data_IF_354065883380
#
_entry.id   IF_354065883380
#
_cell.length_a   1.000
_cell.length_b   1.000
_cell.length_c   1.000
_cell.angle_alpha   90.00
_cell.angle_beta   90.00
_cell.angle_gamma   90.00
#
_symmetry.space_group_name_H-M   'P 1'
#
loop_
_entity.id
_entity.type
_entity.pdbx_description
1 polymer ?
#
# COMPACT_ATOMS: atom_id res chain seq x y z
N UNK A 1 -17.15 -13.23 -18.39
CA UNK A 1 -15.89 -12.52 -18.19
C UNK A 1 -15.19 -13.37 -16.99
N UNK A 2 -15.67 -13.25 -15.68
CA UNK A 2 -15.20 -14.19 -14.62
C UNK A 2 -14.97 -15.93 -14.68
N UNK A 3 -15.15 -16.59 -15.70
CA UNK A 3 -15.81 -18.23 -15.70
C UNK A 3 -14.16 -18.07 -16.46
N UNK A 4 -13.73 -17.20 -17.87
CA UNK A 4 -12.66 -17.27 -18.16
C UNK A 4 -11.46 -16.98 -17.67
N UNK A 5 -11.16 -16.20 -16.57
CA UNK A 5 -10.09 -16.27 -15.79
C UNK A 5 -10.20 -17.47 -14.77
N UNK A 6 -11.29 -18.35 -14.34
CA UNK A 6 -11.33 -19.30 -13.22
C UNK A 6 -10.96 -20.06 -14.34
N UNK A 7 -11.07 -20.90 -15.64
CA UNK A 7 -10.84 -21.43 -16.63
C UNK A 7 -9.02 -21.13 -16.95
N UNK A 8 -8.87 -19.97 -16.67
CA UNK A 8 -7.24 -19.62 -17.09
C UNK A 8 -6.49 -20.03 -15.57
N UNK A 9 -7.05 -20.09 -14.65
CA UNK A 9 -6.80 -20.53 -13.25
C UNK A 9 -6.27 -22.58 -13.42
N UNK A 10 -7.33 -22.79 -14.09
CA UNK A 10 -7.74 -24.15 -13.88
C UNK A 10 -6.13 -24.37 -15.25
N UNK A 11 -6.41 -23.79 -16.37
CA UNK A 11 -4.99 -24.25 -17.19
C UNK A 11 -3.67 -24.31 -16.55
N UNK A 12 -3.32 -23.41 -15.65
CA UNK A 12 -2.29 -22.81 -14.83
C UNK A 12 -1.83 -24.12 -14.08
N UNK A 13 -3.08 -23.92 -13.09
CA UNK A 13 -2.65 -24.57 -11.41
C UNK A 13 -3.49 -26.23 -11.86
N UNK A 14 -4.57 -26.74 -12.57
CA UNK A 14 -5.27 -27.59 -12.76
C UNK A 14 -6.18 -27.50 -12.11
N UNK A 15 -6.93 -28.92 -11.65
CA UNK A 15 -8.08 -29.20 -10.76
C UNK A 15 -7.95 -28.75 -9.45
N UNK A 16 -6.80 -28.97 -8.68
CA UNK A 16 -6.13 -29.12 -7.42
C UNK A 16 -6.32 -27.30 -7.49
N UNK A 17 -5.99 -26.72 -8.08
CA UNK A 17 -5.69 -25.32 -8.14
C UNK A 17 -7.16 -24.73 -7.80
N UNK A 18 -8.26 -25.03 -8.77
CA UNK A 18 -9.56 -25.07 -8.54
C UNK A 18 -10.34 -24.92 -7.50
N UNK A 19 -9.62 -26.28 -7.23
CA UNK A 19 -10.28 -26.65 -5.62
C UNK A 19 -9.93 -25.96 -4.77
N UNK A 20 -8.84 -25.59 -4.67
CA UNK A 20 -7.88 -24.76 -3.41
C UNK A 20 -9.09 -23.77 -3.27
N UNK A 21 -9.03 -22.51 -4.46
CA UNK A 21 -9.61 -21.60 -4.39
C UNK A 21 -11.00 -21.70 -3.79
N UNK A 22 -11.80 -22.58 -4.60
CA UNK A 22 -13.04 -23.07 -3.98
C UNK A 22 -13.00 -23.27 -2.32
N UNK A 23 -12.31 -23.81 -2.36
CA UNK A 23 -12.42 -24.24 -0.35
C UNK A 23 -11.83 -23.31 0.29
N UNK A 24 -10.96 -21.76 0.16
CA UNK A 24 -10.84 -21.06 0.64
C UNK A 24 -11.80 -19.89 0.20
N UNK A 25 -12.55 -19.58 -0.45
CA UNK A 25 -13.65 -18.87 -0.84
C UNK A 25 -14.53 -19.22 0.39
N UNK A 26 -14.78 -20.31 0.38
CA UNK A 26 -15.75 -20.91 0.82
C UNK A 26 -15.85 -20.81 2.88
N UNK A 27 -14.47 -20.26 3.20
CA UNK A 27 -14.42 -20.13 4.03
C UNK A 27 -13.91 -18.42 4.90
N UNK A 28 -13.72 -17.89 3.96
CA UNK A 28 -13.51 -16.12 4.07
C UNK A 28 -14.13 -15.87 4.46
N UNK A 29 -14.01 -15.02 5.90
CA UNK A 29 -14.79 -13.79 5.99
C UNK A 29 -13.66 -12.62 5.79
N UNK A 30 -14.78 -11.31 5.07
CA UNK A 30 -14.00 -10.05 4.30
C UNK A 30 -14.53 -9.30 5.43
N UNK A 31 -13.37 -8.28 5.05
CA UNK A 31 -13.50 -6.73 5.91
C UNK A 31 -12.85 -5.52 4.67
N UNK A 32 -13.76 -4.54 4.90
CA UNK A 32 -13.58 -4.11 3.30
C UNK A 32 -13.55 -2.61 4.08
N UNK A 33 -12.39 -1.87 3.82
CA UNK A 33 -11.60 -0.49 4.74
C UNK A 33 -11.18 0.64 3.14
N UNK A 34 -12.17 1.49 2.88
CA UNK A 34 -12.09 2.61 2.05
C UNK A 34 -11.98 2.21 1.01
N UNK A 35 -12.50 1.14 0.71
CA UNK A 35 -12.26 0.01 -0.84
C UNK A 35 -13.33 1.10 -2.05
N UNK A 36 -13.43 1.96 -1.52
CA UNK A 36 -14.57 3.26 -2.76
C UNK A 36 -15.78 2.50 -2.67
N UNK A 37 -16.03 2.29 -4.00
CA UNK A 37 -17.57 2.03 -4.16
C UNK A 37 -18.10 0.74 -4.49
N UNK A 38 -17.29 -0.24 -2.86
CA UNK A 38 -17.86 -1.49 -2.56
C UNK A 38 -16.75 -2.45 -3.38
N UNK A 39 -15.82 -1.79 -3.78
CA UNK A 39 -14.61 -2.42 -4.60
C UNK A 39 -14.42 -4.11 -4.57
N UNK A 40 -13.65 -4.29 -2.81
CA UNK A 40 -13.57 -5.36 -2.11
C UNK A 40 -14.28 -6.68 -2.30
N UNK A 41 -16.04 -6.12 -2.06
CA UNK A 41 -17.04 -6.82 -2.39
C UNK A 41 -17.72 -7.12 -3.63
N UNK A 42 -17.49 -6.81 -4.49
CA UNK A 42 -17.97 -7.20 -6.05
C UNK A 42 -16.62 -7.90 -6.32
N UNK A 43 -15.34 -7.70 -6.13
CA UNK A 43 -14.65 -8.49 -6.50
C UNK A 43 -14.75 -9.79 -5.94
N UNK A 44 -14.91 -10.39 -5.07
CA UNK A 44 -14.84 -11.39 -4.05
C UNK A 44 -16.10 -12.19 -4.75
N UNK A 45 -17.19 -11.15 -4.61
CA UNK A 45 -18.53 -11.51 -6.08
C UNK A 45 -18.05 -12.73 -7.33
N UNK A 46 -17.20 -11.82 -7.77
CA UNK A 46 -16.79 -12.13 -8.94
C UNK A 46 -16.11 -13.11 -9.17
N UNK A 47 -15.27 -13.37 -8.00
CA UNK A 47 -14.45 -14.59 -8.11
C UNK A 47 -15.34 -15.77 -7.25
N UNK A 48 -16.11 -15.67 -6.71
CA UNK A 48 -17.15 -16.72 -6.25
C UNK A 48 -18.05 -16.85 -7.07
N UNK A 49 -18.51 -16.09 -8.09
CA UNK A 49 -19.70 -16.24 -8.85
C UNK A 49 -18.57 -17.00 -10.22
N UNK A 50 -17.66 -16.81 -10.46
CA UNK A 50 -16.71 -17.56 -11.68
C UNK A 50 -16.16 -19.24 -11.37
N UNK A 51 -16.16 -19.57 -9.82
CA UNK A 51 -15.50 -20.91 -9.32
C UNK A 51 -17.03 -21.33 -9.22
N UNK A 52 -18.13 -21.19 -8.71
CA UNK A 52 -19.37 -21.29 -8.42
C UNK A 52 -20.00 -21.89 -9.77
N UNK A 53 -19.70 -21.03 -10.99
CA UNK A 53 -20.10 -21.80 -12.24
C UNK A 53 -19.50 -22.62 -12.89
N UNK A 54 -17.71 -23.01 -12.59
CA UNK A 54 -17.04 -23.62 -13.05
C UNK A 54 -17.16 -25.04 -12.36
N UNK A 55 -17.12 -24.97 -11.33
CA UNK A 55 -17.01 -26.09 -10.13
C UNK A 55 -17.41 -27.26 -10.49
N UNK A 56 -18.95 -27.20 -10.48
CA UNK A 56 -19.92 -28.14 -11.12
C UNK A 56 -19.32 -29.40 -12.55
N UNK A 57 -18.91 -28.83 -13.30
CA UNK A 57 -18.44 -28.79 -15.17
C UNK A 57 -16.78 -29.64 -14.73
N UNK A 58 -16.36 -29.44 -13.11
CA UNK A 58 -14.96 -30.29 -13.49
C UNK A 58 -15.39 -31.13 -11.92
N UNK A 59 -16.52 -31.58 -12.09
CA UNK A 59 -17.31 -32.41 -10.92
C UNK A 59 -16.58 -32.17 -9.06
N UNK A 60 -17.03 -30.55 -8.89
CA UNK A 60 -16.57 -30.13 -7.62
C UNK A 60 -17.87 -29.76 -7.30
N UNK A 61 -18.00 -29.78 -6.01
CA UNK A 61 -19.23 -28.78 -5.05
C UNK A 61 -18.68 -27.47 -5.20
N UNK A 62 -20.22 -26.67 -5.19
CA UNK A 62 -20.40 -25.29 -5.27
C UNK A 62 -19.38 -24.63 -4.05
N UNK A 63 -18.60 -23.77 -4.30
CA UNK A 63 -18.62 -22.90 -3.17
C UNK A 63 -19.51 -22.06 -2.13
N UNK A 64 -19.22 -21.84 -0.82
CA UNK A 64 -20.13 -21.64 0.03
C UNK A 64 -20.06 -19.91 -0.22
N UNK A 65 -20.89 -19.01 0.04
CA UNK A 65 -20.93 -17.56 -0.23
C UNK A 65 -19.58 -17.02 0.81
N UNK A 66 -18.92 -15.64 0.08
CA UNK A 66 -17.17 -15.30 1.25
C UNK A 66 -18.59 -14.51 2.07
N UNK A 67 -18.27 -14.65 3.78
CA UNK A 67 -18.68 -13.78 4.86
C UNK A 67 -18.30 -12.20 4.60
N UNK A 68 -18.86 -11.38 4.23
CA UNK A 68 -19.14 -9.83 4.00
C UNK A 68 -19.32 -9.19 5.45
N UNK A 69 -18.11 -9.27 6.16
CA UNK A 69 -18.42 -9.00 8.23
C UNK A 69 -18.72 -7.20 7.94
N UNK A 70 -17.48 -6.86 7.57
CA UNK A 70 -17.51 -5.78 7.47
C UNK A 70 -16.96 -4.74 6.35
N UNK A 71 -17.85 -3.72 6.33
CA UNK A 71 -17.21 -2.73 5.43
C UNK A 71 -17.30 -0.92 5.91
N UNK A 72 -16.29 -0.33 5.52
CA UNK A 72 -16.42 1.15 6.03
C UNK A 72 -15.97 2.20 4.64
N UNK A 73 -16.74 2.80 4.51
CA UNK A 73 -16.59 4.10 3.33
C UNK A 73 -16.81 5.38 4.08
N UNK A 74 -16.22 6.47 3.41
CA UNK A 74 -16.86 7.30 3.91
C UNK A 74 -17.95 8.75 2.86
N UNK A 75 -18.08 8.06 1.88
CA UNK A 75 -18.96 8.39 0.86
C UNK A 75 -20.65 7.91 1.46
N UNK A 76 -21.24 8.70 0.87
CA UNK A 76 -22.19 8.49 1.10
C UNK A 76 -23.17 7.74 0.29
N UNK A 77 -22.78 7.49 -0.97
CA UNK A 77 -22.79 6.94 -2.24
C UNK A 77 -22.31 5.97 -2.02
N UNK A 78 -21.41 5.08 -1.81
CA UNK A 78 -20.42 3.59 -1.62
C UNK A 78 -21.51 2.96 -0.52
N UNK A 79 -21.97 3.95 0.48
CA UNK A 79 -22.20 2.96 1.45
C UNK A 79 -23.76 2.47 1.02
N UNK A 80 -24.78 4.04 0.12
CA UNK A 80 -25.54 3.32 -0.40
C UNK A 80 -25.72 2.37 -1.28
N UNK A 81 -24.44 1.96 -1.99
CA UNK A 81 -24.38 1.30 -2.87
C UNK A 81 -23.66 -0.44 -2.41
N UNK A 82 -23.42 -0.26 -1.10
CA UNK A 82 -23.20 -1.50 -0.55
C UNK A 82 -24.12 -2.26 0.43
N UNK A 83 -25.53 -0.97 0.50
CA UNK A 83 -26.23 -1.38 0.92
C UNK A 83 -27.56 -2.46 -0.12
N UNK A 84 -26.80 -2.05 -1.23
CA UNK A 84 -27.99 -2.68 -2.73
C UNK A 84 -26.99 -3.87 -3.43
N UNK A 85 -26.32 -4.41 -2.46
CA UNK A 85 -25.62 -5.56 -3.10
C UNK A 85 -26.47 -6.58 -2.83
N UNK A 86 -26.27 -7.77 -3.83
CA UNK A 86 -27.27 -9.03 -3.65
C UNK A 86 -26.96 -9.50 -2.05
N UNK A 87 -25.53 -9.31 -1.54
CA UNK A 87 -24.61 -9.82 -0.55
C UNK A 87 -24.18 -8.59 0.08
N UNK A 88 -24.82 -7.77 0.89
CA UNK A 88 -24.97 -6.57 1.14
C UNK A 88 -23.68 -7.39 2.73
N UNK A 89 -22.94 -6.47 3.38
CA UNK A 89 -22.07 -6.33 4.78
C UNK A 89 -22.81 -6.32 5.47
N UNK A 90 -22.31 -7.33 6.10
CA UNK A 90 -23.39 -7.42 7.69
C UNK A 90 -23.17 -6.39 8.45
N UNK A 91 -22.03 -5.72 8.64
CA UNK A 91 -22.27 -4.26 9.12
C UNK A 91 -21.55 -2.78 8.19
N UNK A 92 -22.07 -2.02 8.28
CA UNK A 92 -21.56 -0.85 7.40
C UNK A 92 -21.25 0.46 8.49
N UNK A 93 -19.76 1.04 8.17
CA UNK A 93 -19.34 2.17 9.51
C UNK A 93 -19.27 3.41 8.34
N UNK A 94 -19.24 4.42 8.42
CA UNK A 94 -19.37 5.42 8.01
C UNK A 94 -18.17 6.24 8.49
N UNK A 95 -17.28 5.90 9.58
CA UNK A 95 -16.45 6.35 10.47
C UNK A 95 -15.29 5.44 11.10
N UNK A 96 -14.13 5.19 10.59
CA UNK A 96 -12.88 3.93 11.35
C UNK A 96 -13.03 4.67 12.67
N UNK A 97 -12.90 5.87 12.99
CA UNK A 97 -13.15 6.37 14.57
C UNK A 97 -13.74 5.77 15.50
N UNK A 98 -15.45 5.07 14.97
CA UNK A 98 -15.79 4.38 15.68
C UNK A 98 -15.22 3.36 16.38
N UNK A 99 -14.25 2.64 16.04
CA UNK A 99 -13.58 1.51 16.97
C UNK A 99 -12.88 2.05 17.77
N UNK A 100 -12.20 2.96 18.47
CA UNK A 100 -11.98 3.80 19.39
C UNK A 100 -12.20 4.66 20.36
N UNK A 101 -12.01 4.51 21.48
CA UNK A 101 -12.65 5.16 22.53
C UNK A 101 -12.31 6.85 22.13
N UNK A 102 -13.57 7.27 22.78
CA UNK A 102 -12.90 8.93 22.57
C UNK A 102 -11.68 9.69 23.42
N UNK A 103 -11.14 9.05 24.42
CA UNK A 103 -10.26 9.37 25.10
C UNK A 103 -8.82 8.97 24.05
N UNK A 104 -8.66 7.75 23.68
CA UNK A 104 -8.18 7.30 22.76
C UNK A 104 -7.80 8.39 21.42
N UNK A 105 -8.89 8.62 21.14
CA UNK A 105 -8.74 9.15 20.12
C UNK A 105 -8.61 10.64 20.21
N UNK A 106 -8.75 11.08 21.27
CA UNK A 106 -8.08 12.63 21.97
C UNK A 106 -6.75 12.78 22.08
N UNK A 107 -6.11 11.35 22.75
CA UNK A 107 -4.84 11.47 22.89
C UNK A 107 -4.14 11.01 21.40
N UNK A 108 -4.26 10.48 20.44
CA UNK A 108 -3.83 10.32 19.01
C UNK A 108 -3.46 11.40 18.47
N UNK A 109 -5.14 12.79 18.25
CA UNK A 109 -4.88 13.56 18.09
C UNK A 109 -3.71 14.85 18.40
N UNK A 110 -3.67 14.24 20.20
CA UNK A 110 -2.68 15.67 20.67
C UNK A 110 -1.24 15.10 20.61
N UNK A 111 -1.01 13.74 19.90
CA UNK A 111 -0.02 13.64 19.60
C UNK A 111 0.62 13.58 17.93
N UNK A 112 -0.42 13.69 17.52
CA UNK A 112 -0.42 14.35 15.68
C UNK A 112 0.24 15.70 16.10
N UNK A 113 -0.50 16.37 16.46
CA UNK A 113 0.02 17.85 16.83
C UNK A 113 1.57 18.21 17.68
N UNK A 114 1.77 17.64 18.43
CA UNK A 114 2.91 17.21 18.89
C UNK A 114 4.02 17.21 18.06
N UNK A 115 3.63 16.11 16.94
CA UNK A 115 5.20 15.88 16.06
C UNK A 115 4.45 16.43 15.06
N UNK A 116 3.77 17.36 14.27
CA UNK A 116 3.39 18.43 13.55
C UNK A 116 4.47 19.50 14.29
N UNK A 117 4.40 20.02 15.42
CA UNK A 117 4.91 21.04 16.05
C UNK A 117 6.49 20.77 15.70
N UNK A 118 6.88 19.38 15.84
CA UNK A 118 8.09 18.91 16.08
C UNK A 118 8.83 18.91 14.46
N UNK A 119 8.30 18.38 13.20
CA UNK A 119 8.37 18.66 12.48
C UNK A 119 8.84 20.50 11.64
N UNK A 120 7.74 21.28 12.15
CA UNK A 120 7.45 22.38 11.64
C UNK A 120 8.86 23.24 12.51
N UNK A 121 9.44 22.90 14.08
CA UNK A 121 10.57 23.17 14.49
C UNK A 121 11.63 22.51 13.52
N UNK A 122 11.78 21.64 13.25
CA UNK A 122 12.83 21.27 12.68
C UNK A 122 13.20 21.40 10.73
N UNK A 123 11.97 22.00 10.09
CA UNK A 123 12.33 22.24 9.35
C UNK A 123 12.93 24.08 9.46
N UNK A 124 12.05 24.63 10.14
CA UNK A 124 13.19 26.00 10.74
C UNK A 124 14.10 25.89 10.81
N UNK A 125 14.79 25.16 11.74
CA UNK A 125 16.39 24.95 11.72
C UNK A 125 16.82 24.49 10.48
N UNK A 126 16.35 23.28 10.16
CA UNK A 126 16.79 23.25 8.36
C UNK A 126 17.29 24.44 7.85
N UNK A 127 16.65 25.49 7.85
CA UNK A 127 16.52 26.43 6.38
C UNK A 127 17.62 27.36 6.78
N UNK A 128 17.66 27.56 8.36
CA UNK A 128 18.45 28.78 9.18
C UNK A 128 19.79 28.20 8.84
N UNK A 129 20.03 26.81 8.89
CA UNK A 129 21.27 25.84 8.72
C UNK A 129 21.69 25.70 7.64
N UNK A 130 20.87 25.75 6.41
CA UNK A 130 20.73 26.22 4.52
C UNK A 130 21.68 27.53 4.43
N UNK A 131 20.56 28.57 5.17
CA UNK A 131 21.06 30.30 5.33
C UNK A 131 22.77 30.19 6.03
N UNK A 132 22.82 29.96 7.04
CA UNK A 132 24.82 29.81 7.94
C UNK A 132 25.37 28.98 6.48
N UNK A 133 24.93 27.98 5.82
CA UNK A 133 26.41 27.22 5.03
C UNK A 133 26.07 28.40 3.90
N UNK A 134 25.09 28.99 3.61
CA UNK A 134 25.11 29.97 2.34
C UNK A 134 26.37 31.01 2.55
N UNK A 135 26.24 31.89 3.54
CA UNK A 135 26.63 32.71 3.91
C UNK A 135 27.94 32.83 4.45
N UNK A 136 28.52 31.66 4.84
CA UNK A 136 30.14 31.27 5.71
C UNK A 136 30.53 31.03 3.95
N UNK A 137 29.73 30.33 2.59
CA UNK A 137 30.66 30.04 1.41
C UNK A 137 30.39 31.74 0.86
N UNK A 138 29.79 32.16 0.76
CA UNK A 138 29.73 33.58 0.79
C UNK A 138 31.02 34.61 0.75
N UNK A 139 31.22 34.56 2.13
CA UNK A 139 32.58 35.34 2.96
C UNK A 139 33.94 34.85 2.17
N UNK A 140 34.13 33.45 2.28
CA UNK A 140 35.08 32.49 1.60
C UNK A 140 35.22 33.30 -0.18
N UNK A 141 34.20 32.70 -0.67
CA UNK A 141 33.94 34.26 -1.75
C UNK A 141 34.90 35.16 -1.93
N UNK A 142 34.44 36.18 -0.80
CA UNK A 142 34.40 37.74 -1.28
C UNK A 142 35.95 37.91 -0.63
N UNK A 143 36.55 37.20 0.38
CA UNK A 143 37.93 36.87 0.53
C UNK A 143 38.51 36.59 -0.19
N UNK A 144 38.30 35.60 -0.70
CA UNK A 144 39.69 35.24 -1.61
C UNK A 144 39.46 36.23 -3.20
N UNK A 145 39.25 37.20 -3.78
CA UNK A 145 38.73 37.91 -4.37
C UNK A 145 39.86 38.98 -3.75
N UNK A 146 39.48 39.85 -2.63
CA UNK A 146 40.58 40.85 -2.20
C UNK A 146 42.01 40.79 -2.14
N UNK A 147 42.26 39.04 -1.72
CA UNK A 147 43.37 38.91 -1.64
C UNK A 147 44.35 38.68 -2.92
N UNK A 148 43.58 39.15 -4.39
CA UNK A 148 44.44 38.77 -5.53
C UNK A 148 45.19 39.88 -6.19
N UNK A 149 45.09 41.33 -5.17
CA UNK A 149 45.16 42.80 -5.82
C UNK A 149 46.46 43.39 -5.36
N UNK A 150 47.06 42.62 -4.15
CA UNK A 150 48.31 42.74 -3.50
C UNK A 150 49.58 42.22 -3.90
N UNK A 151 50.53 42.36 -4.22
CA UNK A 151 51.87 41.54 -4.78
C UNK A 151 52.82 41.54 -4.06
N UNK A 152 53.16 42.51 -2.98
CA UNK A 152 54.22 42.71 -1.84
C UNK A 152 54.05 41.85 -1.08
N UNK A 153 54.81 41.46 0.00
CA UNK A 153 54.80 40.41 0.92
C UNK A 153 53.84 39.44 0.84
N UNK A 154 55.39 38.22 0.71
CA UNK A 154 54.66 37.26 0.16
C UNK A 154 54.41 35.57 0.56
N UNK A 155 55.07 35.52 1.71
CA UNK A 155 55.56 34.45 2.54
C UNK A 155 54.57 34.22 3.78
N UNK A 156 54.76 35.05 4.48
CA UNK A 156 53.98 35.13 5.76
C UNK A 156 52.39 35.07 6.10
N UNK A 157 51.93 36.15 5.07
CA UNK A 157 50.45 35.93 5.41
C UNK A 157 49.92 34.74 3.90
N UNK A 158 50.72 34.19 3.71
CA UNK A 158 50.27 32.54 3.19
C UNK A 158 49.85 31.35 4.07
N UNK A 159 50.78 31.77 4.98
CA UNK A 159 50.17 30.42 5.88
C UNK A 159 49.18 31.39 6.60
N UNK A 160 48.56 32.39 7.21
CA UNK A 160 48.00 32.67 8.01
C UNK A 160 46.63 32.20 7.09
N UNK A 161 46.22 32.95 5.54
CA UNK A 161 45.40 32.47 5.17
C UNK A 161 45.17 31.38 4.70
N UNK A 162 46.12 30.40 4.82
CA UNK A 162 45.83 28.98 4.25
C UNK A 162 45.07 28.13 6.00
N UNK A 163 45.61 28.80 7.07
CA UNK A 163 44.65 28.06 8.46
C UNK A 163 43.53 28.81 8.64
N UNK A 164 43.05 29.85 8.36
CA UNK A 164 42.01 30.55 8.20
C UNK A 164 41.00 29.80 7.49
N UNK A 165 41.40 29.60 5.85
CA UNK A 165 40.52 29.05 5.17
C UNK A 165 40.05 27.15 5.51
N UNK A 166 41.49 26.55 6.43
CA UNK A 166 41.06 25.48 6.95
C UNK A 166 39.74 25.03 8.04
N UNK A 167 40.22 26.00 8.91
CA UNK A 167 38.80 26.59 9.84
C UNK A 167 37.44 26.88 9.20
N UNK A 168 37.50 27.67 8.50
CA UNK A 168 35.92 27.91 7.80
C UNK A 168 35.80 26.67 7.29
N UNK A 169 36.53 25.84 6.65
CA UNK A 169 36.21 24.46 5.92
C UNK A 169 36.09 23.69 6.78
N UNK A 170 36.23 23.04 8.02
CA UNK A 170 35.88 22.95 8.97
C UNK A 170 34.48 22.90 9.55
N UNK A 171 34.32 24.41 9.48
CA UNK A 171 33.11 24.60 10.38
C UNK A 171 31.49 24.20 9.44
N UNK A 172 31.86 24.79 8.00
CA UNK A 172 31.19 24.40 6.78
C UNK A 172 30.89 22.67 6.59
N UNK A 173 32.07 21.95 6.72
CA UNK A 173 31.71 20.06 7.04
C UNK A 173 30.58 20.09 8.16
N UNK A 174 31.04 20.77 9.35
CA UNK A 174 30.27 20.43 10.53
C UNK A 174 28.68 21.05 10.58
N UNK A 175 28.71 21.89 9.64
CA UNK A 175 27.18 22.63 9.62
C UNK A 175 26.58 21.67 8.53
N UNK A 176 26.92 20.98 7.06
CA UNK A 176 26.78 20.21 6.39
C UNK A 176 26.81 18.73 7.44
N UNK A 177 27.29 18.25 8.30
CA UNK A 177 26.23 16.97 8.58
C UNK A 177 25.76 16.96 10.10
N UNK A 178 25.42 18.56 10.23
CA UNK A 178 23.80 18.59 11.27
C UNK A 178 23.13 19.00 10.13
N UNK A 179 22.98 19.90 9.30
CA UNK A 179 22.12 19.46 7.77
C UNK A 179 21.78 17.85 7.71
N UNK A 180 22.35 17.26 7.14
CA UNK A 180 21.98 15.68 7.00
C UNK A 180 21.85 14.93 8.36
N UNK A 181 21.94 15.56 9.50
CA UNK A 181 21.56 14.84 10.57
C UNK A 181 20.25 15.12 10.59
N UNK A 182 19.62 16.45 10.69
CA UNK A 182 18.09 16.77 10.52
C UNK A 182 17.59 16.23 9.65
N UNK A 183 17.51 16.46 8.38
CA UNK A 183 16.96 15.88 7.35
C UNK A 183 16.70 14.53 7.43
N UNK A 184 17.44 13.53 7.96
CA UNK A 184 17.63 12.53 8.47
C UNK A 184 16.43 11.98 9.24
N UNK A 185 16.49 13.24 10.51
CA UNK A 185 15.49 13.31 11.39
C UNK A 185 14.16 13.35 10.86
N UNK A 186 14.17 14.30 10.10
CA UNK A 186 12.88 14.87 8.97
C UNK A 186 12.28 14.18 8.04
N UNK A 187 12.84 12.75 7.72
CA UNK A 187 12.40 11.46 6.72
C UNK A 187 11.42 10.59 7.62
N UNK A 188 12.27 10.35 9.14
CA UNK A 188 11.54 9.40 10.25
C UNK A 188 10.67 9.72 11.05
N UNK A 189 10.43 11.02 10.97
CA UNK A 189 9.68 11.61 11.69
C UNK A 189 7.86 11.48 11.76
N UNK A 190 7.96 11.02 10.44
CA UNK A 190 5.99 10.66 9.92
C UNK A 190 6.20 8.85 10.66
N UNK A 191 7.25 8.05 10.38
CA UNK A 191 6.99 6.90 10.49
C UNK A 191 7.55 6.80 12.33
N UNK A 192 7.79 7.67 12.73
CA UNK A 192 8.17 7.68 14.86
C UNK A 192 6.59 7.88 15.04
N UNK A 193 5.92 8.66 14.35
CA UNK A 193 3.94 9.00 14.94
C UNK A 193 3.44 8.17 14.68
N UNK A 194 3.46 6.84 13.35
CA UNK A 194 2.98 6.23 13.12
C UNK A 194 3.16 5.27 13.97
N UNK A 195 4.26 4.79 14.42
CA UNK A 195 4.30 3.85 15.39
C UNK A 195 4.10 3.89 16.77
N UNK A 196 4.01 5.31 17.23
CA UNK A 196 3.37 5.51 18.38
C UNK A 196 2.21 5.62 18.61
N UNK A 197 1.53 5.84 17.57
CA UNK A 197 0.07 5.81 17.19
C UNK A 197 -0.69 4.57 17.61
N UNK A 198 -0.04 3.50 16.63
CA UNK A 198 -0.41 2.27 16.53
C UNK A 198 -0.07 1.76 18.23
N UNK A 199 0.51 2.31 18.84
CA UNK A 199 1.26 1.59 20.01
C UNK A 199 -0.12 2.00 21.08
N UNK A 200 -0.68 3.09 20.97
CA UNK A 200 -1.66 3.91 21.60
C UNK A 200 -3.05 2.92 21.56
N UNK A 201 -2.82 2.91 20.17
CA UNK A 201 -4.38 1.88 19.52
C UNK A 201 -4.42 0.77 19.81
N UNK A 202 -3.11 0.27 20.24
CA UNK A 202 -3.50 -1.58 20.85
C UNK A 202 -3.32 -1.83 22.32
N UNK A 203 -3.07 -0.42 22.94
CA UNK A 203 -3.08 -0.72 24.59
C UNK A 203 -4.55 -1.19 25.00
N UNK A 204 -4.86 -1.71 25.93
CA UNK A 204 -6.01 -2.41 26.81
C UNK A 204 -6.91 -1.15 26.86
N UNK A 205 -8.16 -1.37 26.16
CA UNK A 205 -8.93 -0.36 26.65
C UNK A 205 -9.22 0.16 25.36
N UNK A 206 -8.13 0.82 24.37
CA UNK A 206 -8.27 1.52 23.49
C UNK A 206 -9.21 1.54 22.45
N UNK A 207 -9.56 0.23 22.05
CA UNK A 207 -11.01 -0.05 21.08
C UNK A 207 -12.21 -0.25 22.13
N UNK A 208 -13.11 -0.05 21.77
CA UNK A 208 -14.61 -0.07 22.00
C UNK A 208 -14.69 -1.87 21.46
N UNK A 209 -15.50 -2.46 22.57
CA UNK A 209 -15.49 -3.52 22.35
C UNK A 209 -16.86 -3.55 21.46
N UNK A 210 -17.80 -2.92 21.18
CA UNK A 210 -18.54 -2.89 19.96
C UNK A 210 -18.88 -1.10 19.67
N UNK A 211 -18.72 -1.61 18.16
CA UNK A 211 -18.89 -0.96 17.53
C UNK A 211 -20.16 -0.21 16.44
N UNK A 212 -20.45 0.92 17.07
CA UNK A 212 -22.08 1.41 16.49
C UNK A 212 -21.97 1.25 14.89
N UNK A 213 -22.81 0.81 14.07
CA UNK A 213 -22.77 0.55 12.62
C UNK A 213 -23.72 1.46 12.27
N UNK A 214 -24.08 1.53 10.89
CA UNK A 214 -25.34 2.09 10.39
C UNK A 214 -26.30 1.31 10.23
N UNK A 215 -26.43 0.09 10.55
CA UNK A 215 -27.57 -1.13 10.36
C UNK A 215 -27.45 -1.48 11.77
N UNK A 216 -26.58 -1.29 12.84
CA UNK A 216 -26.28 -1.78 13.63
C UNK A 216 -24.71 -2.23 14.66
N UNK A 217 -24.80 -2.90 15.00
CA UNK A 217 -23.65 -3.16 15.96
C UNK A 217 -22.35 -4.53 15.38
N UNK A 218 -21.23 -4.12 15.32
CA UNK A 218 -20.26 -4.89 15.62
C UNK A 218 -19.58 -5.12 16.43
N UNK A 219 -18.92 -6.62 16.82
CA UNK A 219 -18.14 -6.60 18.04
C UNK A 219 -16.38 -7.42 17.35
N UNK A 220 -15.65 -6.82 17.95
CA UNK A 220 -14.15 -6.70 17.87
C UNK A 220 -13.69 -8.03 18.02
N UNK A 221 -14.41 -8.60 19.32
CA UNK A 221 -14.18 -9.82 19.39
C UNK A 221 -14.65 -11.09 18.44
N UNK A 222 -15.27 -10.69 17.51
CA UNK A 222 -16.22 -11.70 16.76
C UNK A 222 -15.56 -11.64 15.25
N UNK A 223 -15.00 -10.30 14.86
CA UNK A 223 -13.90 -10.16 14.00
C UNK A 223 -12.32 -10.97 14.08
N UNK A 224 -11.86 -10.80 15.57
CA UNK A 224 -10.93 -11.62 15.65
C UNK A 224 -10.96 -13.19 16.14
N UNK A 225 -12.38 -13.47 16.11
CA UNK A 225 -12.80 -15.18 16.15
C UNK A 225 -12.86 -16.17 14.75
N UNK A 226 -12.47 -15.02 13.48
CA UNK A 226 -12.86 -15.25 11.64
C UNK A 226 -11.49 -16.26 11.74
N UNK A 227 -11.40 -17.60 11.56
CA UNK A 227 -10.31 -18.55 11.47
C UNK A 227 -9.53 -17.77 9.65
N UNK A 228 -10.19 -17.76 8.68
CA UNK A 228 -9.89 -17.35 7.79
C UNK A 228 -10.31 -15.28 7.33
N UNK A 229 -10.14 -14.54 8.25
CA UNK A 229 -10.10 -13.48 8.26
C UNK A 229 -9.41 -12.53 7.08
N UNK A 230 -9.61 -11.80 6.15
CA UNK A 230 -9.30 -11.21 5.12
C UNK A 230 -9.60 -9.59 5.50
N UNK A 231 -8.58 -8.78 5.40
CA UNK A 231 -8.57 -7.58 5.82
C UNK A 231 -8.34 -6.63 3.82
N UNK A 232 -9.30 -5.80 3.37
CA UNK A 232 -9.22 -5.33 2.14
C UNK A 232 -9.25 -3.54 2.83
N UNK A 233 -7.85 -3.08 2.05
CA UNK A 233 -7.80 -1.88 2.52
C UNK A 233 -6.99 -0.57 1.73
N UNK A 234 -7.72 0.59 1.23
CA UNK A 234 -7.27 1.84 0.82
C UNK A 234 -6.85 2.86 1.50
N UNK A 235 -5.56 2.86 1.91
CA UNK A 235 -5.40 4.00 2.51
C UNK A 235 -5.54 5.85 1.76
N UNK A 236 -6.17 6.69 2.55
CA UNK A 236 -6.51 7.95 1.81
C UNK A 236 -5.39 8.41 1.70
N UNK A 237 -5.33 8.34 0.10
CA UNK A 237 -3.69 8.65 -0.68
C UNK A 237 -3.67 10.61 -0.72
N UNK A 238 -4.15 10.90 -0.17
CA UNK A 238 -4.14 12.63 -0.28
C UNK A 238 -3.04 13.31 0.63
N UNK A 239 -2.87 12.49 1.79
CA UNK A 239 -1.23 12.86 2.29
C UNK A 239 0.07 12.42 1.85
N UNK A 240 -0.18 11.35 1.15
CA UNK A 240 0.92 10.62 0.60
C UNK A 240 1.16 11.02 -0.84
N UNK A 241 0.23 11.90 -1.73
CA UNK A 241 0.33 12.34 -2.94
C UNK A 241 0.64 13.62 -2.84
N UNK A 242 0.87 14.30 -4.40
CA UNK A 242 1.35 15.65 -4.63
C UNK A 242 -0.05 16.59 -4.01
N UNK A 243 -1.00 16.42 -3.98
CA UNK A 243 -1.91 16.86 -3.26
C UNK A 243 -1.96 17.26 -2.04
N UNK A 244 -1.65 16.42 -1.25
CA UNK A 244 -1.49 16.33 0.38
C UNK A 244 0.04 17.32 0.54
N UNK A 245 0.28 17.77 -0.47
CA UNK A 245 1.95 18.29 -0.79
C UNK A 245 2.69 17.24 0.33
N UNK A 246 2.74 16.12 0.11
CA UNK A 246 3.98 14.85 0.51
C UNK A 246 3.44 15.09 2.25
N UNK A 247 2.88 15.24 3.03
CA UNK A 247 2.67 15.16 4.23
C UNK A 247 3.01 13.58 4.52
N UNK A 248 2.61 12.77 4.10
CA UNK A 248 3.08 11.64 4.56
C UNK A 248 2.33 11.19 6.01
N UNK A 249 2.80 10.77 6.66
CA UNK A 249 2.39 10.01 8.01
C UNK A 249 2.29 11.55 9.04
N UNK A 250 2.02 12.65 8.23
CA UNK A 250 1.28 13.86 9.39
C UNK A 250 0.63 14.63 8.55
N UNK A 251 -0.40 14.02 7.74
CA UNK A 251 -0.94 14.84 7.21
C UNK A 251 -2.62 14.55 7.76
N UNK A 252 -3.79 14.53 7.40
CA UNK A 252 -5.07 14.36 8.33
C UNK A 252 -6.06 13.37 8.29
N UNK A 253 -5.59 12.24 7.31
CA UNK A 253 -5.80 11.24 7.18
C UNK A 253 -4.68 10.15 8.13
N UNK A 254 -3.62 10.35 8.89
CA UNK A 254 -2.81 9.95 9.58
C UNK A 254 -3.65 8.33 10.29
N UNK A 255 -4.59 9.17 11.44
CA UNK A 255 -5.06 8.46 12.44
C UNK A 255 -6.28 7.43 12.03
N UNK A 256 -7.08 7.40 10.41
CA UNK A 256 -7.42 6.48 9.68
C UNK A 256 -6.15 5.16 9.23
N UNK A 257 -5.50 5.69 8.69
CA UNK A 257 -4.40 5.03 8.98
C UNK A 257 -3.70 3.98 10.13
N UNK A 258 -3.35 4.74 11.18
CA UNK A 258 -3.08 4.20 12.15
C UNK A 258 -4.23 3.17 12.41
N UNK A 259 -5.53 3.48 12.67
CA UNK A 259 -6.91 2.66 13.41
C UNK A 259 -6.68 1.48 12.54
N UNK A 260 -6.43 1.83 10.76
CA UNK A 260 -6.40 0.31 10.12
C UNK A 260 -5.84 -0.53 10.51
N UNK A 261 -4.02 0.01 10.59
CA UNK A 261 -3.16 -1.14 10.82
C UNK A 261 -3.21 -1.57 12.39
N UNK A 262 -3.76 -0.76 13.53
CA UNK A 262 -4.37 -1.63 14.74
C UNK A 262 -5.43 -2.34 14.78
N UNK A 263 -6.29 -2.51 13.69
CA UNK A 263 -7.36 -3.34 13.56
C UNK A 263 -6.59 -4.58 12.87
N UNK A 264 -5.71 -4.48 12.11
CA UNK A 264 -4.47 -5.98 11.94
C UNK A 264 -4.18 -6.57 13.11
N UNK A 265 -3.72 -5.57 13.81
CA UNK A 265 -2.77 -6.23 15.22
C UNK A 265 -3.44 -6.60 16.15
N UNK A 266 -5.00 -6.26 16.38
CA UNK A 266 -6.08 -6.71 17.15
C UNK A 266 -6.67 -7.82 16.76
N UNK A 267 -7.02 -8.13 15.34
CA UNK A 267 -7.48 -9.12 14.83
C UNK A 267 -7.52 -10.08 14.28
N UNK A 268 -5.77 -9.68 13.95
CA UNK A 268 -5.01 -11.09 13.56
C UNK A 268 -5.38 -11.52 12.52
N UNK A 269 -5.69 -11.02 10.88
CA UNK A 269 -6.24 -11.48 9.84
C UNK A 269 -5.19 -12.06 9.13
N UNK A 270 -5.57 -13.32 8.61
CA UNK A 270 -4.49 -14.52 7.76
C UNK A 270 -4.02 -13.74 6.65
N UNK A 271 -4.89 -12.80 6.02
CA UNK A 271 -4.37 -11.71 4.92
C UNK A 271 -4.63 -10.30 5.00
N UNK A 272 -3.88 -9.27 4.57
CA UNK A 272 -4.07 -7.57 4.57
C UNK A 272 -3.93 -7.77 2.93
N UNK A 273 -4.36 -7.09 2.26
CA UNK A 273 -4.32 -6.57 1.33
C UNK A 273 -4.14 -4.80 1.45
N UNK A 274 -3.28 -4.77 0.89
CA UNK A 274 -3.41 -2.94 0.90
C UNK A 274 -3.09 -2.07 -0.33
N UNK A 275 -4.14 -1.24 -0.79
CA UNK A 275 -3.68 -0.29 -2.62
C UNK A 275 -3.17 1.04 -1.51
N UNK A 276 -2.46 1.77 -2.06
CA UNK A 276 -2.20 2.68 -1.94
C UNK A 276 -1.25 3.78 -3.33
N UNK A 277 -0.96 4.66 -3.56
CA UNK A 277 0.07 5.84 -4.34
C UNK A 277 1.44 5.19 -4.10
N UNK A 278 2.13 5.19 -5.38
CA UNK A 278 3.10 4.84 -5.35
C UNK A 278 4.32 5.12 -4.40
N UNK A 279 3.83 6.05 -3.14
CA UNK A 279 4.69 6.94 -2.78
C UNK A 279 4.76 6.61 -1.10
N UNK A 280 3.60 5.69 -0.91
CA UNK A 280 3.27 5.09 0.39
C UNK A 280 4.22 4.45 0.89
N UNK A 281 4.79 4.62 2.42
CA UNK A 281 5.94 4.21 2.97
C UNK A 281 5.58 2.93 3.63
N UNK A 282 5.72 1.84 2.61
CA UNK A 282 5.17 0.65 2.64
C UNK A 282 5.48 -0.56 4.18
N UNK A 283 7.25 -0.34 4.12
CA UNK A 283 7.93 -0.24 5.30
C UNK A 283 7.06 -0.31 6.89
N UNK A 284 6.64 0.86 6.92
CA UNK A 284 5.54 0.63 7.72
C UNK A 284 5.05 -0.26 8.56
N UNK A 285 4.30 -1.45 7.45
CA UNK A 285 3.85 -2.22 8.03
C UNK A 285 4.34 -3.61 8.72
N UNK A 286 5.93 -3.76 8.33
CA UNK A 286 6.63 -4.70 9.19
C UNK A 286 7.63 -3.89 10.36
N UNK A 287 7.22 -2.96 10.15
CA UNK A 287 7.68 -2.18 11.87
C UNK A 287 6.84 -2.22 12.52
N UNK A 288 5.41 -2.05 12.31
CA UNK A 288 4.27 -2.12 13.29
C UNK A 288 3.24 -3.60 13.34
N UNK A 289 3.26 -4.47 12.29
CA UNK A 289 2.69 -5.65 12.15
C UNK A 289 4.22 -6.66 11.71
N UNK A 290 5.40 -6.88 13.28
CA UNK A 290 6.10 -7.68 13.33
C UNK A 290 5.98 -8.96 13.26
N UNK A 291 4.92 -9.67 13.27
CA UNK A 291 4.39 -11.28 13.19
C UNK A 291 3.42 -11.25 11.62
N UNK A 292 3.71 -10.54 10.79
CA UNK A 292 3.27 -10.53 9.52
C UNK A 292 4.69 -10.22 8.39
N UNK A 293 5.08 -10.46 7.04
CA UNK A 293 5.63 -10.39 5.88
C UNK A 293 5.12 -9.48 5.30
N UNK A 294 5.12 -8.59 4.66
CA UNK A 294 4.74 -7.68 3.30
C UNK A 294 5.45 -8.31 2.06
N UNK A 295 4.68 -7.95 1.08
CA UNK A 295 4.67 -8.86 -0.09
C UNK A 295 4.37 -6.88 -0.93
N UNK A 296 5.32 -6.07 -0.94
CA UNK A 296 5.17 -4.98 -1.84
C UNK A 296 5.30 -5.33 -3.36
N UNK A 297 4.59 -4.66 -4.34
CA UNK A 297 4.85 -4.45 -5.54
C UNK A 297 4.25 -3.06 -5.84
N UNK A 298 5.07 -3.03 -7.41
CA UNK A 298 3.94 -1.88 -8.59
C UNK A 298 2.80 -2.30 -9.30
N UNK A 299 2.08 -2.15 -9.36
CA UNK A 299 1.14 -2.25 -10.45
C UNK A 299 0.56 -0.95 -11.81
N UNK A 300 1.09 -1.75 -12.59
CA UNK A 300 0.11 -0.26 -13.88
C UNK A 300 -1.26 -0.84 -14.32
N UNK A 301 -2.18 -0.35 -14.23
CA UNK A 301 -3.57 -0.55 -15.25
C UNK A 301 -3.28 -1.20 -16.17
N UNK A 302 -2.53 -0.47 -17.03
CA UNK A 302 -2.10 -0.23 -18.25
C UNK A 302 -1.85 -1.68 -18.67
N UNK A 303 -0.90 -2.51 -17.57
CA UNK A 303 -0.16 -4.01 -18.10
C UNK A 303 -1.22 -4.64 -17.74
N UNK A 304 -2.30 -4.79 -17.64
CA UNK A 304 -3.78 -5.57 -17.58
C UNK A 304 -4.60 -5.25 -18.84
N UNK A 305 -4.21 -4.77 -19.66
CA UNK A 305 -5.08 -4.50 -20.36
C UNK A 305 -5.70 -3.05 -20.39
N UNK A 306 -5.86 -2.49 -19.61
CA UNK A 306 -6.80 -1.24 -19.10
C UNK A 306 -6.32 0.34 -19.26
N UNK A 307 -7.15 0.88 -19.94
CA UNK A 307 -7.02 2.67 -20.84
C UNK A 307 -5.92 3.60 -20.35
N UNK A 308 -5.51 3.25 -18.47
CA UNK A 308 -5.44 4.16 -17.64
C UNK A 308 -3.90 4.13 -17.53
N UNK A 309 -3.02 5.44 -17.27
CA UNK A 309 -1.82 4.69 -17.16
C UNK A 309 -1.88 5.40 -15.71
N UNK A 310 -2.25 4.21 -14.69
CA UNK A 310 -2.26 4.20 -13.22
C UNK A 310 -1.61 3.49 -12.65
N UNK A 311 0.11 3.96 -12.10
CA UNK A 311 0.69 3.41 -11.08
C UNK A 311 -0.08 3.04 -9.35
N UNK A 312 0.30 2.27 -9.59
CA UNK A 312 -0.63 1.84 -7.54
C UNK A 312 0.38 0.75 -7.13
N UNK A 313 0.56 1.19 -5.63
CA UNK A 313 1.20 0.15 -4.76
C UNK A 313 0.42 -0.72 -3.80
N UNK A 314 0.24 -1.95 -4.45
CA UNK A 314 -0.03 -3.01 -3.35
C UNK A 314 0.52 -3.47 -2.73
N UNK A 315 0.31 -4.15 -1.29
CA UNK A 315 0.76 -4.89 -0.40
C UNK A 315 0.18 -5.80 -0.10
N UNK A 316 0.83 -7.56 -0.14
CA UNK A 316 -0.11 -8.00 0.39
C UNK A 316 0.63 -8.18 1.95
N UNK A 317 0.31 -8.32 3.00
CA UNK A 317 0.56 -8.32 4.47
C UNK A 317 -0.14 -9.46 4.67
N UNK A 318 0.88 -10.91 5.21
CA UNK A 318 0.39 -12.38 5.03
C UNK A 318 1.03 -12.87 6.70
N UNK A 319 0.17 -13.02 7.25
CA UNK A 319 0.72 -13.70 9.06
C UNK A 319 1.36 -14.74 8.26
N UNK A 320 2.81 -14.69 9.33
CA UNK A 320 3.89 -15.59 9.44
C UNK A 320 3.18 -16.62 9.57
N UNK A 321 2.22 -17.04 10.48
CA UNK A 321 1.57 -18.64 10.11
C UNK A 321 1.21 -19.31 8.60
N UNK A 322 1.29 -18.54 7.95
CA UNK A 322 0.46 -18.56 6.38
C UNK A 322 1.76 -18.35 5.63
N UNK A 323 1.96 -19.31 4.57
CA UNK A 323 3.33 -18.96 3.61
C UNK A 323 2.42 -18.96 1.88
N UNK A 324 3.65 -17.70 1.68
CA UNK A 324 3.29 -18.20 -0.15
C UNK A 324 3.34 -19.58 -1.11
N UNK A 325 3.01 -20.55 -1.82
CA UNK A 325 3.65 -21.28 -2.28
C UNK A 325 4.74 -20.90 -3.44
N UNK A 326 4.78 -20.08 -3.54
CA UNK A 326 5.45 -19.39 -4.48
C UNK A 326 6.11 -18.06 -4.42
N UNK A 327 6.79 -17.42 -4.91
CA UNK A 327 7.82 -16.28 -4.68
C UNK A 327 6.83 -15.48 -5.27
N UNK A 328 6.98 -13.81 -4.75
CA UNK A 328 6.15 -13.00 -5.91
C UNK A 328 6.46 -12.81 -7.33
N UNK A 329 7.43 -13.22 -7.95
CA UNK A 329 8.39 -12.89 -8.88
C UNK A 329 7.43 -14.22 -9.67
N UNK A 330 6.86 -15.02 -9.11
CA UNK A 330 6.13 -16.44 -10.28
C UNK A 330 4.64 -15.75 -10.34
N UNK A 331 4.28 -14.86 -9.29
CA UNK A 331 3.06 -14.56 -9.54
C UNK A 331 2.67 -13.30 -10.16
N UNK A 332 3.54 -12.47 -10.51
CA UNK A 332 3.78 -11.87 -11.61
C UNK A 332 3.96 -11.93 -12.87
N UNK A 333 4.75 -13.37 -13.03
CA UNK A 333 5.11 -13.82 -14.37
C UNK A 333 3.62 -14.85 -14.79
N UNK A 334 2.91 -15.24 -13.95
CA UNK A 334 1.13 -15.33 -14.28
C UNK A 334 0.52 -14.46 -14.33
N UNK A 335 0.83 -13.26 -13.83
CA UNK A 335 -0.13 -11.72 -13.95
C UNK A 335 0.00 -11.54 -15.27
N UNK A 336 1.32 -11.58 -15.85
CA UNK A 336 1.41 -10.96 -17.45
C UNK A 336 1.22 -12.15 -18.31
N UNK A 337 1.27 -13.30 -18.46
CA UNK A 337 0.63 -14.53 -18.90
C UNK A 337 -1.44 -14.15 -19.43
N UNK A 338 -1.77 -13.62 -18.31
CA UNK A 338 -3.38 -13.14 -18.25
C UNK A 338 -2.93 -11.99 -19.23
N UNK A 339 -2.36 -11.76 -20.44
CA UNK A 339 -2.64 -10.96 -21.17
C UNK A 339 -4.59 -11.15 -21.28
N UNK A 340 -4.69 -9.82 -20.90
CA UNK A 340 -6.47 -9.21 -20.86
C UNK A 340 -6.65 -8.87 -21.81
N UNK A 341 -7.42 -9.44 -22.81
CA UNK A 341 -7.81 -9.12 -24.34
C UNK A 341 -9.09 -8.00 -23.95
N UNK A 342 -8.88 -6.59 -24.60
CA UNK A 342 -9.19 -5.96 -24.56
C UNK A 342 -11.00 -5.76 -24.70
N UNK A 343 -11.31 -7.02 -25.42
CA UNK A 343 -12.94 -7.23 -26.58
C UNK A 343 -13.24 -7.65 -25.21
N UNK A 344 -12.87 -8.53 -24.04
CA UNK A 344 -13.76 -9.02 -22.93
C UNK A 344 -14.16 -7.86 -21.98
N UNK A 345 -13.92 -6.79 -21.97
CA UNK A 345 -13.87 -5.67 -21.09
C UNK A 345 -15.21 -4.69 -21.43
N UNK A 346 -15.32 -4.76 -23.27
CA UNK A 346 -15.81 -3.30 -23.24
C UNK A 346 -17.21 -4.03 -23.82
N UNK A 347 -17.77 -5.14 -23.53
CA UNK A 347 -18.84 -6.05 -24.74
C UNK A 347 -18.71 -5.74 -25.78
N UNK A 348 -17.73 -5.21 -26.71
CA UNK A 348 -17.72 -4.18 -28.20
C UNK A 348 -16.93 -5.31 -28.90
N UNK A 349 -17.59 -4.93 -30.00
CA UNK A 349 -17.11 -6.07 -30.90
C UNK A 349 -15.98 -5.25 -31.37
N UNK A 350 -15.06 -6.32 -32.33
CA UNK A 350 -13.65 -6.39 -32.78
C UNK A 350 -13.20 -4.75 -32.93
N UNK A 351 -14.18 -4.27 -33.72
CA UNK A 351 -13.89 -2.60 -34.42
C UNK A 351 -14.06 -1.78 -33.37
N UNK A 352 -14.75 -1.72 -32.54
CA UNK A 352 -14.97 -0.94 -30.95
C UNK A 352 -13.35 -1.27 -30.33
N UNK A 353 -13.25 -2.06 -29.98
CA UNK A 353 -11.70 -2.76 -29.18
C UNK A 353 -10.68 -1.49 -30.34
N UNK A 354 -10.81 -1.82 -31.68
CA UNK A 354 -9.93 -1.66 -32.35
C UNK A 354 -9.86 0.12 -32.22
N UNK A 355 -10.83 0.76 -32.40
CA UNK A 355 -10.96 2.16 -32.21
C UNK A 355 -10.89 2.55 -30.71
N UNK A 356 -10.73 1.84 -30.05
CA UNK A 356 -10.14 2.23 -28.44
C UNK A 356 -8.73 2.02 -27.99
N UNK A 357 -8.39 1.06 -29.33
CA UNK A 357 -6.82 0.28 -28.63
C UNK A 357 -6.68 1.82 -29.57
N UNK A 358 -6.73 2.55 -30.92
CA UNK A 358 -6.34 3.70 -31.52
C UNK A 358 -6.23 5.00 -30.34
N UNK A 359 -7.67 5.09 -29.76
CA UNK A 359 -7.48 6.12 -29.41
C UNK A 359 -6.87 5.90 -27.50
N UNK A 360 -6.68 5.05 -27.38
CA UNK A 360 -5.62 5.08 -25.79
C UNK A 360 -4.09 5.65 -26.65
N UNK A 361 -3.51 4.96 -27.78
CA UNK A 361 -2.41 5.18 -28.56
C UNK A 361 -2.68 6.21 -28.40
N UNK A 362 -4.01 7.73 -28.63
CA UNK A 362 -4.00 8.80 -28.95
C UNK A 362 -3.92 9.77 -27.40
N UNK A 363 -4.83 9.14 -26.36
CA UNK A 363 -4.70 9.63 -25.20
C UNK A 363 -3.75 9.24 -24.22
N UNK A 364 -2.92 8.24 -24.36
CA UNK A 364 -1.21 8.18 -24.03
C UNK A 364 -0.64 9.06 -24.22
N UNK A 365 -0.68 10.09 -24.95
CA UNK A 365 -0.03 11.60 -25.51
C UNK A 365 -0.52 12.66 -24.39
N UNK A 366 -1.92 12.49 -23.96
CA UNK A 366 -2.44 13.19 -23.38
C UNK A 366 -2.94 13.58 -21.73
N UNK A 367 -3.11 12.59 -20.84
CA UNK A 367 -3.37 12.24 -19.79
C UNK A 367 -4.40 13.28 -18.90
N UNK A 368 -5.71 12.76 -18.96
CA UNK A 368 -6.52 13.10 -18.37
C UNK A 368 -6.83 11.37 -17.47
N UNK A 369 -7.73 11.96 -16.27
CA UNK A 369 -7.64 11.34 -15.12
C UNK A 369 -9.70 10.89 -15.13
N UNK A 370 -10.16 9.55 -15.25
CA UNK A 370 -11.77 9.26 -15.24
C UNK A 370 -12.47 8.51 -14.22
N UNK A 371 -13.44 8.64 -13.67
CA UNK A 371 -14.34 7.73 -13.22
C UNK A 371 -14.30 6.39 -13.03
N UNK A 372 -14.20 5.92 -14.06
CA UNK A 372 -13.58 3.98 -14.22
C UNK A 372 -12.40 3.56 -13.66
N UNK A 373 -11.83 4.52 -12.80
CA UNK A 373 -10.78 4.24 -11.67
C UNK A 373 -10.97 3.43 -10.76
N UNK A 374 -12.35 3.01 -10.50
CA UNK A 374 -12.88 2.49 -8.94
C UNK A 374 -13.06 1.06 -8.64
N UNK A 375 -13.91 0.83 -10.06
CA UNK A 375 -13.96 -0.63 -10.51
C UNK A 375 -12.98 -1.38 -11.18
N UNK A 376 -11.63 -0.87 -11.83
CA UNK A 376 -10.91 -0.82 -12.22
C UNK A 376 -9.52 -1.87 -10.83
N UNK A 377 -9.54 -0.90 -9.55
CA UNK A 377 -9.00 -1.32 -8.51
C UNK A 377 -9.43 -2.61 -8.33
N UNK A 378 -10.58 -3.18 -8.18
CA UNK A 378 -11.30 -4.34 -7.60
C UNK A 378 -10.84 -5.21 -8.37
N UNK A 379 -10.62 -5.09 -9.55
CA UNK A 379 -10.24 -6.32 -10.81
C UNK A 379 -8.37 -6.43 -10.51
N UNK A 380 -7.33 -5.73 -10.09
CA UNK A 380 -6.21 -5.68 -10.03
C UNK A 380 -6.02 -7.06 -8.67
N UNK A 381 -6.98 -6.72 -8.06
CA UNK A 381 -7.15 -7.09 -6.62
C UNK A 381 -7.74 -8.38 -6.91
N UNK A 382 -8.81 -9.00 -7.94
CA UNK A 382 -8.92 -10.02 -8.51
C UNK A 382 -7.71 -11.06 -8.93
N UNK A 383 -6.93 -10.06 -10.18
CA UNK A 383 -5.53 -10.81 -10.31
C UNK A 383 -4.68 -11.26 -9.07
N UNK A 384 -4.60 -10.47 -7.91
CA UNK A 384 -3.51 -10.82 -6.74
C UNK A 384 -4.53 -11.52 -5.61
N UNK A 385 -5.81 -11.39 -5.43
CA UNK A 385 -6.33 -12.39 -4.13
C UNK A 385 -6.37 -13.72 -5.08
N UNK A 386 -6.78 -13.99 -5.96
CA UNK A 386 -6.63 -15.42 -6.40
C UNK A 386 -5.49 -15.87 -6.43
N UNK A 387 -4.64 -15.00 -6.48
CA UNK A 387 -3.23 -16.14 -6.52
C UNK A 387 -3.12 -16.13 -4.29
N UNK A 388 -3.27 -15.54 -3.73
CA UNK A 388 -3.31 -15.02 -2.07
C UNK A 388 -3.67 -16.60 -1.73
N UNK A 389 -5.11 -17.12 -2.29
CA UNK A 389 -5.93 -17.71 -1.73
C UNK A 389 -5.32 -19.00 -2.38
N UNK A 390 -4.29 -19.74 -2.26
CA UNK A 390 -3.55 -20.75 -2.12
C UNK A 390 -2.77 -21.21 -0.74
N UNK A 391 -3.11 -21.30 0.46
CA UNK A 391 -2.35 -21.73 1.54
C UNK A 391 -2.70 -23.61 1.88
N UNK A 392 -1.24 -24.25 1.72
CA UNK A 392 -0.79 -25.37 1.95
C UNK A 392 -1.79 -26.70 2.05
N UNK A 393 -0.80 -27.55 2.01
CA UNK A 393 -0.14 -28.75 2.47
C UNK A 393 1.30 -29.15 2.08
N UNK A 394 2.42 -29.16 3.15
CA UNK A 394 3.94 -29.47 2.55
C UNK A 394 3.91 -30.77 2.01
N UNK A 395 4.08 -30.63 0.47
CA UNK A 395 4.68 -31.80 -0.42
C UNK A 395 5.53 -31.87 0.14
N UNK A 396 6.74 -32.77 0.73
CA UNK A 396 8.11 -33.32 0.72
C UNK A 396 8.20 -34.18 -0.61
N UNK A 397 8.33 -32.88 -1.39
CA UNK A 397 9.00 -33.13 -2.65
C UNK A 397 10.81 -33.50 -2.20
N UNK A 398 10.87 -34.41 -2.54
CA UNK A 398 12.57 -34.73 -2.77
C UNK A 398 12.92 -34.09 -4.06
N UNK A 399 13.73 -33.54 -3.55
CA UNK A 399 14.51 -31.98 -4.88
C UNK A 399 15.03 -33.53 -5.42
N UNK A 400 14.81 -34.27 -7.00
CA UNK A 400 15.95 -34.70 -7.38
C UNK A 400 16.53 -33.54 -8.24
N UNK A 401 17.71 -33.75 -7.51
CA UNK A 401 18.76 -32.39 -7.76
C UNK A 401 19.21 -33.18 -9.75
N UNK A 402 18.60 -32.79 -10.41
CA UNK A 402 19.23 -32.23 -11.89
C UNK A 402 20.13 -31.64 -11.75
N UNK A 403 21.26 -32.51 -11.85
CA UNK A 403 22.42 -31.98 -11.68
C UNK A 403 23.32 -31.21 -12.95
N UNK A 404 23.20 -30.03 -13.23
CA UNK A 404 23.40 -29.04 -14.46
C UNK A 404 25.04 -29.32 -14.58
N UNK A 405 25.40 -29.79 -14.37
CA UNK A 405 27.53 -29.27 -14.70
C UNK A 405 27.51 -29.46 -16.47
N UNK A 406 28.11 -28.70 -16.63
CA UNK A 406 28.45 -28.34 -18.31
C UNK A 406 27.99 -27.12 -18.72
N UNK A 407 27.77 -26.62 -19.68
CA UNK A 407 29.20 -25.84 -19.87
C UNK A 407 29.77 -24.43 -19.17
N UNK A 408 30.81 -24.16 -20.10
CA UNK A 408 31.82 -23.15 -20.03
C UNK A 408 32.16 -23.36 -21.36
N UNK A 409 32.47 -22.03 -22.44
CA UNK A 409 33.04 -21.86 -23.38
C UNK A 409 32.04 -21.45 -24.64
N UNK A 410 31.97 -20.19 -25.38
CA UNK A 410 32.44 -19.48 -25.99
C UNK A 410 32.04 -17.93 -26.21
#
# INVERSE_FOLDING_TARGET
>A
HNIATVERLYQSNGLEGIKRLRDNLSKVSLVSLFSGLGGAELLMQNIFAGVEAVAPDLGLERPLQPRYKLACDVATECIATLQQHQHPPEAILNDLQHFLTPATINTCRSLVDKFKKKRDAKCQAVEKLKADIRDLRATQTSESKKESKDKSDKKAKTIAANEAKKSKDKSVAELQKKLKSLQEELKTIGNTLMVDLVKIMTMKGAFNKTVPTVDGKVWISDLAAEEFLVIIAGSVCKDFSSMGKGAGFLGQYVILCAIFISLCYVTKPALVIHECTPRFPFQIFEQTLGTYTDYHTLLNAADFGVPVQRNRAWDAILSNKWTLPRGLCELHELSSKCVLDASLWLLADDDEVQAYKKYLADIAMKGSSDPFDELFESILMFAFACHLFFPNYPCEFELYTCNMSHHENI
#
